data_IF_910143919321
#
_entry.id   IF_910143919321
#
_cell.length_a   1.000
_cell.length_b   1.000
_cell.length_c   1.000
_cell.angle_alpha   90.00
_cell.angle_beta   90.00
_cell.angle_gamma   90.00
#
_symmetry.space_group_name_H-M   'P 1'
#
loop_
_entity.id
_entity.type
_entity.pdbx_description
1 polymer ?
#
# COMPACT_ATOMS: atom_id res chain seq x y z
N UNK A 1 32.48 -20.00 88.25
CA UNK A 1 33.14 -21.42 86.85
C UNK A 1 31.08 -21.06 86.66
N UNK A 2 30.46 -20.76 85.50
CA UNK A 2 29.28 -21.01 84.90
C UNK A 2 28.52 -19.25 84.89
N UNK A 3 28.72 -18.96 84.02
CA UNK A 3 28.65 -18.18 82.72
C UNK A 3 27.50 -18.20 81.88
N UNK A 4 26.10 -17.75 83.00
CA UNK A 4 25.07 -18.70 81.67
C UNK A 4 24.00 -17.15 81.10
N UNK A 5 24.23 -16.79 80.26
CA UNK A 5 24.04 -15.57 79.12
C UNK A 5 22.77 -15.77 79.26
N UNK A 6 21.81 -14.65 79.77
CA UNK A 6 20.19 -14.14 79.47
C UNK A 6 20.27 -14.00 78.15
N UNK A 7 20.03 -15.12 77.05
CA UNK A 7 19.56 -14.74 75.75
C UNK A 7 18.14 -13.80 75.45
N UNK A 8 18.51 -12.88 75.66
CA UNK A 8 16.96 -11.58 75.02
C UNK A 8 16.61 -11.91 74.25
N UNK A 9 15.60 -13.38 73.39
CA UNK A 9 14.85 -13.33 72.04
C UNK A 9 14.03 -12.08 71.62
N UNK A 10 14.48 -11.48 70.64
CA UNK A 10 13.68 -10.15 70.02
C UNK A 10 13.25 -10.94 69.15
N UNK A 11 11.94 -10.86 69.13
CA UNK A 11 11.21 -11.08 68.37
C UNK A 11 11.00 -10.04 67.27
N UNK A 12 11.70 -9.93 65.94
CA UNK A 12 11.29 -9.82 64.94
C UNK A 12 10.19 -9.83 64.59
N UNK A 13 9.81 -9.15 64.43
CA UNK A 13 7.84 -8.98 63.33
C UNK A 13 9.08 -8.58 62.10
N UNK A 14 8.75 -9.31 60.77
CA UNK A 14 8.50 -9.27 59.53
C UNK A 14 7.45 -8.64 59.26
N UNK A 15 7.23 -7.01 59.27
CA UNK A 15 6.78 -6.57 58.63
C UNK A 15 6.24 -6.85 56.78
N UNK A 16 5.90 -8.12 56.49
CA UNK A 16 5.97 -8.01 55.21
C UNK A 16 4.83 -6.76 54.41
N UNK A 17 5.30 -5.71 53.94
CA UNK A 17 4.49 -4.69 52.94
C UNK A 17 4.60 -5.80 51.78
N UNK A 18 3.54 -5.98 51.48
CA UNK A 18 3.18 -6.65 50.51
C UNK A 18 3.18 -5.49 49.20
N UNK A 19 4.49 -5.05 48.55
CA UNK A 19 4.66 -4.52 47.36
C UNK A 19 3.59 -4.95 46.04
N UNK A 20 2.65 -3.97 45.76
CA UNK A 20 1.85 -4.55 44.58
C UNK A 20 2.89 -4.86 43.53
N UNK A 21 3.12 -5.78 42.95
CA UNK A 21 4.04 -5.69 41.77
C UNK A 21 3.37 -5.00 40.53
N UNK A 22 3.69 -3.71 40.56
CA UNK A 22 3.32 -2.92 38.98
C UNK A 22 3.24 -3.99 38.25
N UNK A 23 2.14 -4.39 37.70
CA UNK A 23 1.94 -4.83 36.54
C UNK A 23 2.01 -3.44 35.17
N UNK A 24 2.87 -3.28 34.82
CA UNK A 24 2.91 -2.37 33.83
C UNK A 24 2.04 -2.39 33.07
N UNK A 25 0.76 -1.71 32.90
CA UNK A 25 -0.17 -1.66 32.19
C UNK A 25 0.62 -0.99 31.28
N UNK A 26 0.93 -1.73 30.07
CA UNK A 26 1.05 -0.88 28.93
C UNK A 26 0.43 -0.02 28.87
N UNK A 27 0.32 1.09 29.16
CA UNK A 27 0.08 1.81 28.33
C UNK A 27 -0.80 1.79 26.74
N UNK A 28 -2.26 1.54 26.83
CA UNK A 28 -2.63 1.67 25.37
C UNK A 28 -1.83 2.87 24.88
N UNK A 29 -0.85 2.50 23.62
CA UNK A 29 -0.45 3.56 22.91
C UNK A 29 -1.46 3.87 21.99
N UNK A 30 -2.91 4.49 22.31
CA UNK A 30 -3.48 5.05 21.53
C UNK A 30 -2.71 6.02 20.78
N UNK A 31 -2.39 6.38 19.72
CA UNK A 31 -2.58 7.03 18.76
C UNK A 31 -3.62 7.48 18.69
N UNK A 32 -3.86 8.26 18.55
CA UNK A 32 -5.35 9.28 17.98
C UNK A 32 -5.08 9.63 16.87
N UNK A 33 -4.99 8.29 16.03
CA UNK A 33 -5.06 8.53 14.38
C UNK A 33 -5.96 9.68 13.55
N UNK A 34 -6.12 10.09 12.87
CA UNK A 34 -7.09 10.71 11.72
C UNK A 34 -7.93 9.66 10.60
N UNK A 35 -8.96 9.06 11.34
CA UNK A 35 -9.62 8.65 10.34
C UNK A 35 -9.71 8.76 8.88
N UNK A 36 -10.25 10.07 8.51
CA UNK A 36 -10.08 10.55 7.02
C UNK A 36 -8.31 10.12 6.48
N UNK A 37 -7.34 10.79 7.34
CA UNK A 37 -6.25 10.29 6.97
C UNK A 37 -5.62 9.05 6.62
N UNK A 38 -6.63 7.45 7.25
CA UNK A 38 -5.83 6.48 7.60
C UNK A 38 -6.54 5.69 6.10
N UNK A 39 -8.28 6.21 5.99
CA UNK A 39 -8.71 5.78 5.16
C UNK A 39 -7.75 6.39 3.61
N UNK A 40 -7.80 7.47 3.12
CA UNK A 40 -6.65 7.80 2.49
C UNK A 40 -5.61 7.11 2.13
N UNK A 41 -5.00 6.60 3.23
CA UNK A 41 -3.52 5.51 3.29
C UNK A 41 -4.17 4.36 2.87
N UNK A 42 -5.47 4.11 3.25
CA UNK A 42 -6.10 2.47 2.84
C UNK A 42 -6.08 2.66 1.01
N UNK A 43 -7.11 3.55 0.58
CA UNK A 43 -6.71 3.81 -0.56
C UNK A 43 -5.80 4.26 -1.60
N UNK A 44 -4.95 4.93 -0.89
CA UNK A 44 -3.26 4.68 -1.81
C UNK A 44 -2.79 3.51 -2.00
N UNK A 45 -2.84 2.92 -0.70
CA UNK A 45 -1.98 1.77 -0.69
C UNK A 45 -2.35 0.52 -1.03
N UNK A 46 -3.54 0.28 -0.74
CA UNK A 46 -3.90 -1.04 -0.68
C UNK A 46 -4.83 -1.22 -1.91
N UNK A 47 -6.03 -0.05 -2.19
CA UNK A 47 -6.74 -0.34 -3.01
C UNK A 47 -6.56 -0.48 -4.32
N UNK A 48 -5.68 -0.09 -4.98
CA UNK A 48 -4.94 0.13 -6.01
C UNK A 48 -5.07 -2.02 -6.41
N UNK A 49 -4.48 -2.72 -5.66
CA UNK A 49 -5.02 -4.05 -5.56
C UNK A 49 -6.08 -4.82 -5.18
N UNK A 50 -6.18 -4.36 -4.22
CA UNK A 50 -7.69 -5.03 -3.45
C UNK A 50 -8.82 -3.65 -3.53
N UNK A 51 -9.63 -3.60 -4.91
CA UNK A 51 -10.37 -2.75 -5.23
C UNK A 51 -11.90 -3.14 -4.83
N UNK A 52 -12.60 -1.81 -4.24
CA UNK A 52 -13.72 -2.07 -3.38
C UNK A 52 -14.82 -1.77 -4.57
N UNK A 53 -14.40 -1.97 -5.66
CA UNK A 53 -15.47 -1.31 -6.71
C UNK A 53 -15.40 -2.13 -8.39
N UNK A 54 -14.15 -3.68 -7.95
CA UNK A 54 -14.03 -4.20 -8.78
C UNK A 54 -15.28 -5.54 -8.90
N UNK A 55 -15.69 -5.90 -10.23
CA UNK A 55 -16.38 -7.00 -10.88
C UNK A 55 -15.99 -8.60 -9.98
N UNK A 56 -16.82 -9.70 -9.26
CA UNK A 56 -16.46 -10.69 -8.78
C UNK A 56 -15.63 -11.48 -9.80
N UNK A 57 -15.98 -11.35 -11.35
CA UNK A 57 -15.20 -13.04 -11.96
C UNK A 57 -14.02 -11.65 -12.67
N UNK A 58 -14.03 -10.76 -12.95
CA UNK A 58 -13.28 -10.22 -13.87
C UNK A 58 -12.23 -9.11 -13.62
N UNK A 59 -11.02 -9.05 -13.94
CA UNK A 59 -10.12 -8.22 -14.06
C UNK A 59 -9.64 -7.48 -12.68
N UNK A 60 -9.90 -8.69 -11.68
CA UNK A 60 -9.28 -8.31 -9.95
C UNK A 60 -7.94 -8.78 -9.92
N UNK A 61 -6.94 -8.29 -9.55
CA UNK A 61 -5.35 -8.93 -8.73
C UNK A 61 -5.62 -8.94 -7.86
N UNK A 62 -6.74 -8.65 -6.55
CA UNK A 62 -6.56 -9.22 -5.32
C UNK A 62 -8.19 -9.18 -4.74
N UNK A 63 -7.95 -10.22 -3.80
CA UNK A 63 -9.27 -9.91 -2.97
C UNK A 63 -9.54 -8.49 -2.66
N UNK A 64 -11.16 -8.47 -2.51
CA UNK A 64 -11.26 -6.77 -1.72
C UNK A 64 -11.37 -6.72 -0.85
N UNK A 65 -10.75 -5.31 0.33
CA UNK A 65 -10.22 -5.42 1.23
C UNK A 65 -11.18 -5.89 2.33
N UNK A 66 -12.37 -5.15 2.06
CA UNK A 66 -13.54 -6.36 3.25
C UNK A 66 -13.69 -7.83 3.39
N UNK A 67 -13.14 -8.49 2.28
CA UNK A 67 -12.59 -9.62 2.27
C UNK A 67 -11.70 -10.12 3.87
N UNK A 68 -10.88 -9.39 3.47
CA UNK A 68 -9.36 -9.15 4.14
C UNK A 68 -10.21 -8.68 6.24
N UNK A 69 -10.92 -7.70 5.79
CA UNK A 69 -11.40 -7.33 7.13
C UNK A 69 -11.98 -8.80 7.54
N UNK A 70 -12.82 -9.14 6.77
CA UNK A 70 -13.93 -10.32 7.48
C UNK A 70 -13.38 -11.55 7.99
N UNK A 71 -11.93 -11.69 7.13
CA UNK A 71 -11.01 -13.13 7.49
C UNK A 71 -10.39 -12.71 8.41
N UNK A 72 -9.84 -11.55 8.43
CA UNK A 72 -8.76 -11.58 9.84
C UNK A 72 -9.57 -10.93 11.17
N UNK A 73 -10.46 -10.34 11.21
CA UNK A 73 -11.28 -9.98 12.37
C UNK A 73 -12.31 -10.74 12.63
N UNK A 74 -11.75 -11.47 13.98
CA UNK A 74 -12.96 -12.63 14.57
C UNK A 74 -13.39 -11.65 15.55
N UNK A 75 -14.40 -12.45 16.32
CA UNK A 75 -15.77 -11.63 17.20
C UNK A 75 -14.86 -10.67 18.11
N UNK A 76 -14.47 -12.05 19.12
CA UNK A 76 -13.57 -11.66 20.25
C UNK A 76 -12.15 -11.02 19.91
N UNK A 77 -12.02 -10.86 18.17
CA UNK A 77 -10.76 -9.90 18.77
C UNK A 77 -10.34 -8.81 19.35
N UNK A 78 -9.54 -8.36 19.86
CA UNK A 78 -8.95 -6.78 20.25
C UNK A 78 -8.25 -6.07 19.22
N UNK A 79 -8.57 -4.75 18.73
CA UNK A 79 -8.05 -3.75 17.86
C UNK A 79 -6.05 -4.15 17.76
N UNK A 80 -5.94 -4.62 18.85
CA UNK A 80 -4.39 -4.84 19.16
C UNK A 80 -3.46 -6.01 18.15
N UNK A 81 -4.78 -7.27 18.63
CA UNK A 81 -4.47 -8.70 17.69
C UNK A 81 -4.78 -8.21 16.35
N UNK A 82 -6.14 -7.78 16.33
CA UNK A 82 -6.06 -7.49 14.67
C UNK A 82 -4.85 -6.84 13.96
N UNK A 83 -4.73 -5.34 14.42
CA UNK A 83 -3.36 -4.48 13.44
C UNK A 83 -2.18 -5.23 13.43
N UNK A 84 -1.82 -6.09 14.36
CA UNK A 84 -0.94 -7.20 14.75
C UNK A 84 -0.71 -8.63 13.76
N UNK A 85 -1.82 -9.10 13.39
CA UNK A 85 -2.32 -9.84 12.39
C UNK A 85 -2.24 -8.99 10.87
N UNK A 86 -2.66 -8.31 10.68
CA UNK A 86 -2.31 -7.93 9.76
C UNK A 86 -0.76 -6.94 9.47
N UNK A 87 -0.12 -6.50 10.29
CA UNK A 87 1.28 -6.05 10.16
C UNK A 87 2.05 -7.19 10.24
N UNK A 88 1.80 -8.78 10.18
CA UNK A 88 2.42 -9.77 10.82
C UNK A 88 2.43 -9.97 8.74
N UNK A 89 1.41 -10.60 8.36
CA UNK A 89 1.32 -11.03 7.03
C UNK A 89 1.60 -9.61 6.31
N UNK A 90 1.42 -8.51 6.06
CA UNK A 90 1.98 -7.51 5.03
C UNK A 90 3.40 -7.57 4.99
N UNK A 91 3.73 -7.56 6.45
CA UNK A 91 5.72 -7.36 6.11
C UNK A 91 6.00 -8.62 5.95
N UNK A 92 5.34 -9.81 5.68
CA UNK A 92 6.27 -10.76 5.25
C UNK A 92 4.90 -12.12 4.95
N UNK A 93 4.28 -11.49 3.48
CA UNK A 93 3.69 -12.44 2.72
C UNK A 93 3.96 -13.43 2.18
N UNK A 94 3.55 -14.62 3.08
CA UNK A 94 4.07 -15.55 2.25
C UNK A 94 2.96 -16.90 2.64
N UNK A 95 2.59 -17.73 1.30
CA UNK A 95 1.16 -18.77 1.97
C UNK A 95 1.16 -19.00 2.87
N UNK A 96 2.08 -19.76 4.17
CA UNK A 96 2.12 -19.88 4.96
C UNK A 96 1.44 -18.97 6.18
N UNK A 97 1.92 -17.71 5.86
CA UNK A 97 1.44 -16.43 6.82
C UNK A 97 0.01 -15.90 6.35
N UNK A 98 -0.60 -16.26 5.13
CA UNK A 98 -1.90 -16.30 5.06
C UNK A 98 -3.10 -16.54 5.68
N UNK A 99 -3.71 -16.08 6.34
CA UNK A 99 -5.50 -16.73 6.92
C UNK A 99 -6.11 -17.07 5.50
N UNK A 100 -6.15 -16.32 4.58
CA UNK A 100 -7.04 -16.48 3.20
C UNK A 100 -6.08 -17.36 2.22
N UNK A 101 -6.49 -18.60 2.29
CA UNK A 101 -5.31 -19.89 1.43
C UNK A 101 -6.43 -19.75 0.25
N UNK A 102 -7.70 -19.77 0.06
CA UNK A 102 -8.71 -19.76 -1.33
C UNK A 102 -8.29 -18.13 -1.84
N UNK A 103 -7.89 -17.06 -1.30
CA UNK A 103 -7.06 -16.30 -2.23
C UNK A 103 -5.77 -16.10 -2.97
N UNK A 104 -4.91 -16.86 -1.85
CA UNK A 104 -3.55 -17.37 -1.96
C UNK A 104 -3.70 -18.24 -3.70
N UNK A 105 -4.53 -19.02 -3.58
CA UNK A 105 -4.42 -19.98 -4.44
C UNK A 105 -5.16 -19.47 -5.78
N UNK A 106 -6.20 -18.45 -5.64
CA UNK A 106 -6.50 -17.83 -6.95
C UNK A 106 -5.78 -16.56 -7.45
N UNK A 107 -5.32 -15.97 -6.87
CA UNK A 107 -4.09 -14.68 -6.80
C UNK A 107 -3.20 -14.89 -6.83
N UNK A 108 -2.57 -15.62 -6.33
CA UNK A 108 -0.91 -15.91 -5.72
C UNK A 108 -0.91 -15.39 -4.74
N UNK A 109 0.60 -15.05 -4.07
CA UNK A 109 0.69 -14.43 -2.92
C UNK A 109 0.95 -12.81 -2.94
N UNK A 110 0.54 -11.81 -2.14
CA UNK A 110 0.88 -10.92 -2.18
C UNK A 110 2.27 -10.45 -2.33
N UNK A 111 2.37 -9.46 -3.45
CA UNK A 111 3.99 -9.21 -4.02
C UNK A 111 4.66 -8.48 -2.37
N UNK A 112 5.77 -8.53 -1.82
CA UNK A 112 6.35 -8.13 -1.14
C UNK A 112 6.20 -6.55 -0.85
N UNK A 113 6.17 -5.50 -0.46
CA UNK A 113 5.63 -3.98 -0.58
C UNK A 113 6.26 -3.26 0.98
N UNK A 114 6.86 -2.84 0.67
CA UNK A 114 7.44 -2.35 2.23
C UNK A 114 6.39 -1.28 2.40
N UNK A 115 6.18 -0.40 3.34
CA UNK A 115 5.78 0.22 4.12
C UNK A 115 6.34 1.03 5.45
N UNK A 116 6.21 2.16 5.99
CA UNK A 116 6.19 2.20 7.25
C UNK A 116 5.11 1.91 8.42
N UNK A 117 5.92 1.38 9.56
CA UNK A 117 4.86 0.41 10.54
C UNK A 117 3.78 1.64 10.70
N UNK A 118 4.06 2.89 10.76
CA UNK A 118 3.28 4.12 11.53
C UNK A 118 1.48 3.76 10.65
N UNK A 119 2.12 3.71 9.05
CA UNK A 119 0.78 4.08 8.39
C UNK A 119 0.31 2.46 8.05
N UNK A 120 1.16 1.35 8.24
CA UNK A 120 0.03 0.17 8.47
C UNK A 120 -0.25 -0.16 9.88
N UNK A 121 -0.45 0.63 10.59
CA UNK A 121 -1.07 0.69 11.80
C UNK A 121 -2.03 1.88 11.42
N UNK A 122 -2.30 2.90 11.45
CA UNK A 122 -3.50 4.00 11.07
C UNK A 122 -4.79 3.09 10.19
N UNK A 123 -3.75 2.12 9.08
CA UNK A 123 -4.64 1.69 8.38
C UNK A 123 -5.10 -0.04 8.97
N UNK A 124 -4.84 -0.40 9.74
CA UNK A 124 -5.76 -1.41 10.13
C UNK A 124 -5.97 -1.11 11.08
N UNK A 125 -6.25 0.00 12.22
CA UNK A 125 -6.84 0.76 13.09
C UNK A 125 -7.65 1.03 12.46
N UNK A 126 -7.92 2.22 11.52
CA UNK A 126 -9.28 2.51 10.93
C UNK A 126 -9.97 1.20 9.98
N UNK A 127 -9.19 0.03 9.67
CA UNK A 127 -10.55 -1.01 8.87
C UNK A 127 -10.96 -1.86 10.30
N UNK A 128 -10.13 -1.48 11.76
CA UNK A 128 -11.19 -1.96 12.61
C UNK A 128 -11.83 -1.06 13.40
N UNK A 129 -12.00 -0.02 13.35
CA UNK A 129 -12.92 0.59 13.97
C UNK A 129 -13.94 1.24 13.16
N UNK A 130 -13.65 1.35 11.34
CA UNK A 130 -14.68 2.13 10.73
C UNK A 130 -15.12 0.91 9.73
N UNK A 131 -16.21 1.10 9.14
CA UNK A 131 -16.38 0.44 7.81
C UNK A 131 -15.82 1.01 6.54
N UNK A 132 -15.32 -0.03 5.99
CA UNK A 132 -14.22 0.42 4.43
C UNK A 132 -15.51 -0.08 3.49
N UNK A 133 -15.41 0.22 2.32
CA UNK A 133 -15.84 0.67 0.87
C UNK A 133 -16.20 -1.29 0.50
N UNK A 134 -17.07 -1.45 0.07
CA UNK A 134 -17.39 -2.70 -0.15
C UNK A 134 -17.85 -3.12 -1.62
N UNK A 135 -17.60 -4.17 -2.41
CA UNK A 135 -18.36 -4.49 -4.12
C UNK A 135 -19.37 -4.65 -3.64
N UNK A 136 -20.89 -4.46 -4.55
CA UNK A 136 -21.92 -4.82 -4.12
C UNK A 136 -22.30 -5.93 -4.59
N UNK A 137 -21.38 -6.87 -4.58
CA UNK A 137 -21.42 -8.51 -4.85
C UNK A 137 -21.12 -8.72 -3.77
N UNK A 138 -20.17 -8.34 -2.71
CA UNK A 138 -19.59 -9.02 -1.89
C UNK A 138 -20.26 -9.78 -0.86
N UNK A 139 -21.54 -9.09 -0.65
CA UNK A 139 -22.70 -9.44 0.67
C UNK A 139 -22.92 -11.30 0.32
N UNK A 140 -23.87 -11.01 -1.08
CA UNK A 140 -24.09 -12.40 -1.55
C UNK A 140 -22.76 -13.18 -1.85
N UNK A 141 -21.57 -13.05 -2.55
CA UNK A 141 -20.75 -14.07 -2.79
C UNK A 141 -20.15 -14.43 -1.31
N UNK A 142 -20.37 -13.54 0.03
CA UNK A 142 -19.89 -14.17 1.53
C UNK A 142 -20.92 -15.15 1.89
N UNK A 143 -22.29 -14.77 1.43
CA UNK A 143 -23.10 -15.96 1.80
C UNK A 143 -23.05 -17.32 1.10
N UNK A 144 -23.35 -17.26 -0.57
CA UNK A 144 -23.04 -18.34 -0.83
C UNK A 144 -21.72 -19.06 -0.80
N UNK A 145 -20.35 -18.95 -0.53
CA UNK A 145 -19.77 -19.43 0.00
C UNK A 145 -19.79 -19.82 1.52
N UNK A 146 -21.25 -20.26 1.95
CA UNK A 146 -21.40 -20.69 3.27
C UNK A 146 -20.41 -20.10 4.43
N UNK A 147 -20.26 -18.59 4.44
CA UNK A 147 -19.89 -18.15 5.71
C UNK A 147 -20.97 -17.49 6.22
N UNK A 148 -22.47 -17.14 6.16
CA UNK A 148 -23.28 -16.90 7.12
C UNK A 148 -23.91 -15.76 6.36
N UNK A 149 -24.67 -14.97 7.04
CA UNK A 149 -24.84 -13.25 6.48
C UNK A 149 -23.93 -12.16 7.24
N UNK A 150 -23.44 -11.77 6.17
CA UNK A 150 -22.18 -10.60 6.56
C UNK A 150 -22.73 -8.88 6.96
N UNK A 151 -22.14 -8.72 7.98
CA UNK A 151 -22.53 -7.45 8.41
C UNK A 151 -20.89 -7.05 8.96
N UNK A 152 -20.84 -5.72 8.05
CA UNK A 152 -19.65 -4.87 8.48
C UNK A 152 -19.56 -4.48 9.24
N UNK A 153 -18.66 -4.89 10.25
CA UNK A 153 -18.14 -4.38 11.73
C UNK A 153 -17.29 -2.81 11.90
N UNK A 154 -17.89 -2.22 12.76
CA UNK A 154 -17.10 -0.71 12.80
C UNK A 154 -18.36 0.18 12.41
N UNK A 155 -18.26 1.86 12.63
CA UNK A 155 -18.82 2.81 12.64
C UNK A 155 -18.53 3.28 11.38
N UNK A 156 -19.11 3.92 10.71
CA UNK A 156 -19.61 5.16 9.23
C UNK A 156 -18.62 6.35 9.77
N UNK A 157 -17.52 6.26 8.48
CA UNK A 157 -16.75 7.32 8.70
C UNK A 157 -17.75 8.45 7.88
N UNK A 158 -18.46 9.94 8.71
CA UNK A 158 -19.12 10.56 7.77
C UNK A 158 -18.27 10.84 6.75
N UNK A 159 -19.43 11.11 5.75
CA UNK A 159 -18.60 12.18 4.48
C UNK A 159 -18.78 13.04 4.97
N UNK A 160 -17.09 13.91 5.06
CA UNK A 160 -17.07 15.28 5.28
C UNK A 160 -17.62 16.12 4.91
N UNK A 161 -18.38 16.36 3.51
CA UNK A 161 -19.23 17.00 2.49
C UNK A 161 -17.93 18.08 1.78
N UNK A 162 -16.55 17.93 2.59
CA UNK A 162 -15.06 18.40 2.21
C UNK A 162 -14.95 18.77 0.55
N UNK A 163 -14.70 19.80 0.06
CA UNK A 163 -14.15 19.27 -1.54
C UNK A 163 -12.76 18.81 -1.19
N UNK A 164 -12.66 18.07 -1.82
CA UNK A 164 -11.19 17.18 -1.45
C UNK A 164 -10.01 18.16 -1.63
N UNK A 165 -9.17 17.97 -1.31
CA UNK A 165 -7.68 18.50 -0.68
C UNK A 165 -7.15 18.70 -2.21
N UNK A 166 -6.11 19.18 -2.75
CA UNK A 166 -5.39 19.14 -3.93
C UNK A 166 -4.49 17.70 -3.52
N UNK A 167 -3.70 17.72 -2.56
CA UNK A 167 -3.05 16.20 -2.37
C UNK A 167 -3.85 15.13 -2.67
N UNK A 168 -5.85 15.17 -2.07
CA UNK A 168 -6.49 13.95 -2.47
C UNK A 168 -6.93 13.50 -3.30
N UNK A 169 -7.11 15.19 -4.28
CA UNK A 169 -7.62 14.88 -5.87
C UNK A 169 -5.96 14.32 -6.82
N UNK A 170 -5.07 15.03 -6.42
CA UNK A 170 -4.01 14.68 -7.39
C UNK A 170 -3.77 13.12 -7.07
N UNK A 171 -3.52 12.79 -5.91
CA UNK A 171 -3.58 11.16 -5.61
C UNK A 171 -4.25 9.71 -5.98
N UNK A 172 -6.00 10.33 -5.73
CA UNK A 172 -6.87 9.82 -6.86
C UNK A 172 -5.97 9.93 -8.41
N UNK A 173 -6.06 10.92 -9.18
CA UNK A 173 -5.58 10.76 -10.31
C UNK A 173 -4.10 10.21 -10.90
N UNK A 174 -3.33 10.20 -9.63
CA UNK A 174 -1.93 9.21 -9.82
C UNK A 174 -2.43 7.60 -9.77
N UNK A 175 -3.17 7.40 -8.66
CA UNK A 175 -3.60 5.87 -8.41
C UNK A 175 -4.59 5.65 -9.29
N UNK A 176 -5.52 6.49 -9.90
CA UNK A 176 -6.18 5.66 -10.78
C UNK A 176 -6.18 5.29 -12.04
N UNK A 177 -4.88 5.92 -12.41
CA UNK A 177 -4.12 5.88 -13.36
C UNK A 177 -3.29 4.53 -13.53
N UNK A 178 -2.47 4.84 -12.26
CA UNK A 178 -2.26 3.58 -11.77
C UNK A 178 -2.31 2.39 -11.86
N UNK A 179 -3.59 1.88 -11.77
CA UNK A 179 -4.30 1.02 -10.99
C UNK A 179 -4.95 0.73 -12.74
N UNK A 180 -5.39 1.48 -13.83
CA UNK A 180 -5.60 0.85 -14.75
C UNK A 180 -4.27 0.99 -16.09
N UNK A 181 -3.42 1.16 -15.65
CA UNK A 181 -1.89 0.53 -16.45
C UNK A 181 -1.99 -0.84 -16.12
N UNK A 182 -2.27 -0.68 -14.81
CA UNK A 182 -1.65 -2.29 -13.51
C UNK A 182 -2.52 -3.16 -13.90
N UNK A 183 -3.68 -2.65 -14.21
CA UNK A 183 -5.03 -3.57 -14.33
C UNK A 183 -4.36 -4.50 -15.79
N UNK A 184 -3.95 -3.28 -16.70
CA UNK A 184 -3.79 -3.85 -18.22
C UNK A 184 -2.73 -4.44 -18.64
N UNK A 185 -1.43 -4.25 -17.60
CA UNK A 185 -0.07 -5.22 -17.91
C UNK A 185 -0.42 -6.49 -17.16
N UNK A 186 -0.89 -6.62 -16.04
CA UNK A 186 -1.36 -7.73 -15.25
C UNK A 186 -2.06 -8.70 -15.97
N UNK A 187 -3.18 -7.95 -16.69
CA UNK A 187 -4.08 -9.04 -17.65
C UNK A 187 -2.97 -9.56 -18.80
N UNK A 188 -2.41 -8.68 -19.09
CA UNK A 188 -1.26 -9.22 -20.73
C UNK A 188 -0.23 -10.50 -19.91
N UNK A 189 0.11 -9.91 -19.09
CA UNK A 189 1.09 -10.52 -18.56
C UNK A 189 0.82 -12.14 -17.80
N UNK A 190 -0.62 -12.41 -17.60
CA UNK A 190 -1.33 -13.45 -17.10
C UNK A 190 -1.71 -14.28 -18.09
N UNK A 191 -2.20 -13.45 -19.52
CA UNK A 191 -2.85 -14.35 -21.16
C UNK A 191 -1.56 -15.16 -21.75
N UNK A 192 -0.62 -14.08 -21.56
CA UNK A 192 0.57 -14.40 -22.88
C UNK A 192 1.78 -14.03 -22.19
N UNK A 193 1.72 -13.88 -21.18
CA UNK A 193 3.15 -13.45 -20.64
C UNK A 193 4.26 -12.09 -20.87
N UNK A 194 5.37 -11.69 -20.13
CA UNK A 194 6.12 -10.81 -20.02
C UNK A 194 6.49 -9.81 -21.16
N UNK A 195 6.90 -10.85 -22.30
CA UNK A 195 7.23 -10.57 -23.63
C UNK A 195 6.33 -9.83 -24.54
N UNK A 196 4.35 -10.64 -24.71
CA UNK A 196 3.74 -9.82 -24.94
C UNK A 196 3.52 -8.58 -24.61
N UNK A 197 3.46 -8.69 -22.89
CA UNK A 197 3.54 -7.37 -22.39
C UNK A 197 4.21 -6.60 -22.56
N UNK A 198 5.44 -6.41 -22.65
CA UNK A 198 5.95 -5.14 -22.89
C UNK A 198 5.53 -4.98 -24.68
N UNK A 199 5.27 -5.47 -25.59
CA UNK A 199 5.20 -4.79 -26.61
C UNK A 199 3.33 -4.33 -26.57
N UNK A 200 2.79 -4.78 -25.80
CA UNK A 200 1.37 -4.45 -25.25
C UNK A 200 1.86 -2.86 -24.93
N UNK A 201 2.42 -2.78 -23.94
CA UNK A 201 2.83 -1.52 -23.24
C UNK A 201 3.26 -0.23 -23.94
N UNK A 202 4.21 -1.00 -25.05
CA UNK A 202 5.37 0.32 -25.65
C UNK A 202 3.78 1.32 -26.55
N UNK A 203 2.99 0.44 -26.76
CA UNK A 203 2.07 1.09 -27.61
C UNK A 203 0.73 1.53 -26.90
N UNK A 204 0.48 0.80 -25.93
CA UNK A 204 -0.53 1.21 -25.18
C UNK A 204 -0.84 2.11 -23.93
N UNK A 205 0.54 1.86 -23.32
CA UNK A 205 0.66 2.52 -21.90
C UNK A 205 0.57 4.32 -22.53
N UNK A 206 0.91 5.10 -23.05
CA UNK A 206 0.67 6.32 -23.29
C UNK A 206 -1.03 6.80 -23.69
N UNK A 207 -1.79 5.87 -24.52
CA UNK A 207 -2.77 5.93 -24.98
C UNK A 207 -3.63 5.89 -23.76
N UNK A 208 -3.75 5.08 -22.88
CA UNK A 208 -3.94 4.58 -21.30
C UNK A 208 -4.10 5.57 -20.75
N UNK A 209 -2.92 6.24 -20.62
CA UNK A 209 -2.54 7.51 -19.90
C UNK A 209 -3.41 8.79 -20.25
N UNK A 210 -3.46 8.75 -21.72
CA UNK A 210 -4.21 9.99 -22.28
C UNK A 210 -5.64 10.14 -21.83
N UNK A 211 -6.59 8.88 -21.73
CA UNK A 211 -7.73 8.56 -21.70
C UNK A 211 -8.26 8.98 -20.25
N UNK A 212 -7.04 8.66 -18.85
CA UNK A 212 -7.14 9.22 -17.75
C UNK A 212 -6.74 10.42 -17.20
N UNK A 213 -6.09 11.16 -18.46
CA UNK A 213 -5.86 12.47 -18.33
C UNK A 213 -7.11 13.23 -18.82
N UNK A 214 -7.95 12.80 -19.88
CA UNK A 214 -9.37 13.14 -20.53
C UNK A 214 -10.33 12.98 -18.85
N UNK A 215 -10.35 11.71 -18.81
CA UNK A 215 -11.66 11.53 -17.58
C UNK A 215 -11.05 12.40 -16.57
N UNK A 216 -10.46 12.55 -16.07
CA UNK A 216 -9.90 13.90 -14.75
C UNK A 216 -9.96 14.83 -14.97
N UNK A 217 -9.89 15.48 -16.62
CA UNK A 217 -10.09 17.14 -17.04
C UNK A 217 -8.61 17.55 -16.39
N UNK A 218 -7.23 16.88 -16.37
CA UNK A 218 -6.08 16.93 -16.25
C UNK A 218 -5.23 16.47 -17.11
N UNK A 219 -3.65 17.12 -17.07
CA UNK A 219 -2.97 16.85 -17.34
C UNK A 219 -2.63 15.82 -16.57
N UNK A 220 -2.02 14.17 -17.38
CA UNK A 220 -1.30 13.58 -16.63
C UNK A 220 0.21 12.91 -17.20
N UNK A 221 1.25 12.89 -16.98
CA UNK A 221 2.44 12.10 -17.61
C UNK A 221 2.96 11.16 -16.26
N UNK A 222 4.23 10.22 -16.73
CA UNK A 222 4.80 9.60 -15.99
C UNK A 222 5.86 10.06 -16.59
N UNK A 223 7.06 10.30 -15.88
CA UNK A 223 8.41 11.25 -16.36
C UNK A 223 9.36 10.51 -15.16
N UNK A 224 10.46 10.24 -15.70
CA UNK A 224 11.46 9.86 -15.10
C UNK A 224 13.30 10.35 -16.08
N UNK A 225 14.13 10.19 -14.99
CA UNK A 225 15.65 10.50 -15.47
C UNK A 225 16.02 9.11 -15.74
N UNK A 226 15.76 8.37 -15.98
CA UNK A 226 15.91 6.82 -16.48
C UNK A 226 14.69 5.93 -16.96
N UNK A 227 14.30 6.96 -18.39
CA UNK A 227 12.80 6.54 -19.02
C UNK A 227 13.53 6.22 -19.88
N UNK A 228 12.43 4.74 -20.44
CA UNK A 228 12.61 3.78 -21.11
C UNK A 228 11.91 4.49 -22.38
N UNK A 229 11.21 5.11 -22.81
CA UNK A 229 10.49 6.08 -24.05
C UNK A 229 10.78 7.58 -23.74
N UNK A 230 11.21 7.41 -24.82
CA UNK A 230 12.04 9.57 -24.74
C UNK A 230 10.88 10.32 -24.54
N UNK A 231 10.11 10.10 -24.76
CA UNK A 231 8.55 11.26 -24.45
C UNK A 231 8.38 11.10 -22.83
N UNK A 232 8.82 9.93 -21.74
CA UNK A 232 8.67 10.53 -20.80
C UNK A 232 9.77 10.72 -20.10
N UNK A 233 11.07 11.41 -20.49
CA UNK A 233 12.26 11.97 -20.43
C UNK A 233 11.67 13.18 -19.10
N UNK A 234 12.24 13.24 -17.96
CA UNK A 234 12.06 14.54 -16.89
C UNK A 234 12.90 15.76 -17.16
N UNK A 235 12.08 16.52 -17.01
CA UNK A 235 12.73 18.16 -16.91
C UNK A 235 13.39 18.42 -15.93
N UNK A 236 14.19 19.63 -15.80
CA UNK A 236 14.74 19.62 -14.68
C UNK A 236 14.53 19.75 -13.53
N UNK A 237 13.32 20.34 -13.45
CA UNK A 237 12.37 20.53 -11.73
C UNK A 237 11.86 18.69 -11.62
N UNK A 238 11.36 18.17 -12.41
CA UNK A 238 11.09 16.90 -12.32
C UNK A 238 12.35 15.92 -12.00
N UNK A 239 13.15 16.01 -12.53
CA UNK A 239 14.55 15.37 -11.76
C UNK A 239 15.03 16.05 -10.43
N UNK A 240 14.74 17.23 -10.22
CA UNK A 240 14.49 17.16 -8.77
C UNK A 240 14.29 17.09 -7.62
N UNK A 241 12.92 16.62 -8.12
CA UNK A 241 11.93 15.98 -7.36
C UNK A 241 12.17 14.23 -7.24
N UNK A 242 12.33 13.25 -8.61
CA UNK A 242 12.53 12.31 -7.98
C UNK A 242 14.28 11.99 -7.26
N UNK A 243 14.95 13.19 -7.53
CA UNK A 243 16.34 12.94 -6.76
C UNK A 243 15.54 13.18 -4.85
N UNK A 244 15.10 13.79 -5.00
CA UNK A 244 14.15 13.81 -3.24
C UNK A 244 13.14 12.96 -2.79
N UNK A 245 12.60 12.33 -3.42
CA UNK A 245 12.01 10.99 -3.53
C UNK A 245 12.79 9.79 -3.29
N UNK A 246 13.63 10.12 -4.12
CA UNK A 246 15.08 8.60 -3.63
C UNK A 246 15.87 9.21 -1.85
N UNK A 247 15.25 10.18 -1.85
CA UNK A 247 15.90 10.55 -0.49
C UNK A 247 15.04 9.97 0.35
N UNK A 248 14.12 10.34 0.57
CA UNK A 248 12.85 10.69 1.35
C UNK A 248 12.66 8.89 1.63
N UNK A 249 12.52 7.63 0.79
CA UNK A 249 12.64 6.41 0.26
C UNK A 249 13.80 5.61 1.24
N UNK A 250 15.11 6.28 0.88
CA UNK A 250 16.31 5.97 1.21
C UNK A 250 16.29 5.83 3.15
N UNK A 251 16.14 7.05 3.15
CA UNK A 251 15.24 7.19 5.23
C UNK A 251 14.74 6.05 5.48
N UNK A 252 13.98 5.58 5.03
CA UNK A 252 12.92 4.61 5.23
C UNK A 252 11.30 5.64 5.73
N UNK A 253 11.34 6.83 4.87
CA UNK A 253 10.10 8.08 5.18
C UNK A 253 9.03 7.31 4.38
N UNK A 254 7.61 7.78 4.89
CA UNK A 254 6.92 8.00 3.36
C UNK A 254 7.12 8.97 2.68
N UNK A 255 6.64 8.60 1.58
CA UNK A 255 6.93 10.15 0.40
C UNK A 255 5.58 10.44 0.55
N UNK A 256 5.56 12.02 0.69
CA UNK A 256 4.70 12.81 0.66
C UNK A 256 4.12 13.37 -0.89
N UNK A 257 3.46 13.66 -1.69
CA UNK A 257 3.31 14.72 -2.86
C UNK A 257 4.40 15.80 -2.97
N UNK A 258 4.40 16.61 -3.56
CA UNK A 258 4.71 17.67 -3.59
C UNK A 258 3.74 18.38 -4.59
N UNK A 259 3.47 19.48 -4.32
CA UNK A 259 2.43 20.31 -4.68
C UNK A 259 2.95 22.02 -5.36
N UNK A 260 2.81 22.46 -6.39
CA UNK A 260 3.19 23.62 -6.67
C UNK A 260 1.64 24.03 -7.41
N UNK A 261 1.50 25.80 -6.57
CA UNK A 261 0.63 26.66 -7.00
C UNK A 261 0.88 27.58 -8.34
N UNK A 262 0.58 27.51 -9.16
CA UNK A 262 0.56 28.76 -10.46
C UNK A 262 -0.63 29.06 -10.71
N UNK A 263 -0.91 30.01 -10.28
CA UNK A 263 -2.09 31.02 -10.71
C UNK A 263 -3.31 29.77 -9.94
N UNK A 264 -4.43 29.77 -11.05
CA UNK A 264 -5.64 28.78 -11.01
C UNK A 264 -4.74 27.28 -11.21
N UNK A 265 -4.18 27.00 -11.74
CA UNK A 265 -3.27 25.65 -12.12
C UNK A 265 -2.19 25.10 -10.71
N UNK A 266 -2.59 23.93 -10.53
CA UNK A 266 -2.41 23.18 -9.23
C UNK A 266 -0.99 21.89 -10.14
N UNK A 267 0.23 21.99 -9.66
CA UNK A 267 1.17 20.95 -10.80
C UNK A 267 1.19 20.01 -9.13
N UNK A 268 1.07 18.56 -9.53
CA UNK A 268 1.05 17.55 -8.18
C UNK A 268 2.26 16.63 -8.58
N UNK A 269 3.52 16.18 -7.92
CA UNK A 269 4.04 15.60 -8.39
C UNK A 269 4.04 14.20 -7.46
N UNK A 270 3.94 13.16 -7.78
CA UNK A 270 4.56 11.91 -6.73
C UNK A 270 4.99 9.89 -7.20
N UNK A 271 5.91 9.73 -6.22
CA UNK A 271 6.86 8.92 -6.96
C UNK A 271 6.44 7.79 -7.27
N UNK A 272 6.89 6.74 -8.56
CA UNK A 272 6.28 5.48 -9.10
C UNK A 272 7.66 4.89 -8.60
N UNK A 273 7.18 3.66 -7.42
CA UNK A 273 8.17 3.20 -6.65
C UNK A 273 7.96 1.56 -7.16
N UNK A 274 9.42 0.89 -7.57
CA UNK A 274 9.31 -0.11 -8.09
C UNK A 274 8.86 -1.57 -6.86
N UNK A 275 8.96 -2.87 -7.48
CA UNK A 275 8.16 -3.82 -6.93
C UNK A 275 8.55 -4.76 -7.20
N UNK A 276 8.66 -6.15 -7.24
CA UNK A 276 9.46 -7.32 -7.31
C UNK A 276 8.93 -7.89 -8.65
N UNK A 277 7.61 -7.32 -9.04
CA UNK A 277 7.41 -7.51 -10.49
C UNK A 277 8.11 -6.98 -11.72
N UNK A 278 7.67 -4.96 -11.08
CA UNK A 278 8.53 -4.55 -11.62
C UNK A 278 9.96 -4.71 -12.22
N UNK A 279 10.89 -5.29 -11.49
CA UNK A 279 11.96 -5.90 -11.85
C UNK A 279 12.63 -7.12 -13.23
N UNK A 280 11.14 -7.85 -13.67
CA UNK A 280 11.04 -8.71 -14.57
C UNK A 280 11.51 -8.22 -15.60
N UNK A 281 11.45 -6.44 -15.81
CA UNK A 281 11.89 -5.88 -16.93
C UNK A 281 12.48 -4.38 -16.56
N UNK A 282 12.50 -4.12 -15.21
CA UNK A 282 13.43 -3.23 -14.92
C UNK A 282 14.52 -3.34 -14.22
N UNK A 283 14.89 -4.65 -13.14
CA UNK A 283 16.14 -5.12 -13.02
C UNK A 283 17.01 -4.96 -13.80
N UNK A 284 18.12 -5.73 -12.77
CA UNK A 284 19.71 -6.38 -13.06
C UNK A 284 19.23 -7.03 -14.33
N UNK A 285 20.44 -7.76 -15.03
CA UNK A 285 20.41 -8.56 -16.12
C UNK A 285 20.32 -9.77 -15.19
N UNK A 286 20.31 -9.89 -13.61
CA UNK A 286 20.05 -11.31 -13.58
C UNK A 286 18.53 -11.25 -13.41
N UNK A 287 18.15 -9.99 -12.84
CA UNK A 287 16.36 -10.37 -12.72
C UNK A 287 15.42 -10.38 -13.83
N UNK A 288 16.35 -9.74 -15.02
CA UNK A 288 15.13 -10.03 -16.46
C UNK A 288 15.35 -11.27 -17.41
N UNK A 289 14.95 -12.12 -17.62
CA UNK A 289 15.29 -13.17 -18.45
C UNK A 289 15.60 -12.50 -20.29
N UNK A 290 16.95 -13.85 -20.65
CA UNK A 290 17.68 -13.15 -21.58
C UNK A 290 16.36 -12.83 -22.81
N UNK A 291 15.56 -13.55 -23.00
CA UNK A 291 14.39 -12.78 -24.03
C UNK A 291 13.91 -12.02 -23.82
N UNK A 292 13.23 -11.30 -22.53
CA UNK A 292 13.50 -9.70 -22.60
C UNK A 292 13.96 -8.74 -22.78
N UNK A 293 15.13 -9.51 -22.34
CA UNK A 293 16.42 -7.99 -22.58
C UNK A 293 16.41 -8.02 -24.20
N UNK A 294 16.81 -9.16 -24.88
CA UNK A 294 16.71 -8.67 -26.51
C UNK A 294 15.46 -8.02 -27.05
N UNK A 295 14.08 -8.54 -26.35
CA UNK A 295 12.84 -7.61 -27.19
C UNK A 295 13.21 -6.07 -26.35
N UNK A 296 13.42 -6.17 -24.96
CA UNK A 296 13.56 -4.76 -24.41
C UNK A 296 14.48 -3.91 -25.75
N UNK A 297 15.59 -4.06 -26.11
CA UNK A 297 16.76 -4.07 -26.96
C UNK A 297 15.93 -3.47 -28.69
N UNK A 298 15.09 -4.32 -28.82
CA UNK A 298 14.18 -4.33 -30.02
C UNK A 298 13.21 -3.33 -29.55
N UNK A 299 12.68 -3.05 -29.16
CA UNK A 299 11.26 -2.19 -28.96
C UNK A 299 11.92 -0.42 -28.41
N UNK A 300 13.11 -0.70 -27.51
CA UNK A 300 13.32 0.76 -26.83
C UNK A 300 14.89 0.37 -26.97
N UNK A 301 15.68 1.62 -28.48
CA UNK A 301 17.07 0.86 -28.37
C UNK A 301 17.63 1.81 -27.37
N UNK A 302 17.49 3.09 -26.85
CA UNK A 302 17.85 3.84 -25.51
C UNK A 302 17.39 3.86 -24.24
N UNK A 303 16.81 2.37 -24.37
CA UNK A 303 16.39 2.13 -22.75
C UNK A 303 17.91 2.33 -21.53
N UNK A 304 16.76 3.34 -21.12
CA UNK A 304 17.72 3.84 -19.58
C UNK A 304 17.24 2.82 -18.54
N UNK A 305 16.07 2.11 -19.10
CA UNK A 305 15.14 1.55 -17.56
C UNK A 305 15.37 0.49 -17.05
N UNK A 306 16.67 -0.07 -16.65
CA UNK A 306 16.95 -1.07 -16.10
C UNK A 306 17.87 -0.98 -15.12
N UNK A 307 18.23 -1.78 -14.22
CA UNK A 307 19.09 -1.91 -13.13
C UNK A 307 18.85 -1.68 -11.76
N UNK A 308 17.26 -1.61 -11.41
CA UNK A 308 16.58 -1.36 -9.97
C UNK A 308 16.62 -2.30 -9.69
N UNK A 309 16.30 -2.20 -8.22
CA UNK A 309 16.27 -2.89 -7.22
C UNK A 309 14.68 -2.37 -6.57
N UNK A 310 14.09 -4.06 -5.47
CA UNK A 310 12.67 -3.34 -4.89
C UNK A 310 13.04 -2.08 -4.25
N UNK A 311 11.77 -1.47 -3.88
CA UNK A 311 11.42 -0.16 -2.99
C UNK A 311 12.57 0.60 -3.88
N UNK A 312 13.20 1.47 -5.07
CA UNK A 312 13.48 2.40 -5.71
C UNK A 312 12.65 3.10 -6.48
N UNK A 313 12.86 4.64 -6.27
CA UNK A 313 12.23 5.23 -7.29
C UNK A 313 12.25 5.39 -8.71
N UNK A 314 11.44 4.90 -9.19
CA UNK A 314 11.85 5.16 -10.84
C UNK A 314 11.29 5.54 -11.53
N UNK A 315 10.58 6.91 -11.39
CA UNK A 315 10.07 8.10 -11.78
C UNK A 315 9.04 8.51 -10.76
N UNK A 316 8.15 9.62 -11.45
CA UNK A 316 7.02 10.67 -10.89
C UNK A 316 5.85 10.42 -11.77
N UNK A 317 4.95 10.86 -10.94
CA UNK A 317 3.51 10.95 -11.66
C UNK A 317 3.95 12.33 -11.58
N UNK A 318 3.45 13.57 -13.17
CA UNK A 318 3.93 14.48 -13.16
C UNK A 318 1.92 14.89 -13.80
N UNK A 319 0.99 15.89 -12.63
CA UNK A 319 -0.22 16.17 -12.90
C UNK A 319 -0.25 17.67 -12.81
N UNK A 320 -1.16 18.08 -13.89
CA UNK A 320 -1.55 19.26 -13.66
C UNK A 320 -3.17 19.43 -13.66
N UNK A 321 -3.77 20.33 -12.67
CA UNK A 321 -5.18 20.46 -13.16
C UNK A 321 -5.68 21.95 -12.11
N UNK A 322 -6.77 22.26 -12.84
CA UNK A 322 -7.04 23.54 -12.42
C UNK A 322 -7.74 23.62 -10.59
N UNK A 323 -7.91 24.53 -10.31
CA UNK A 323 -8.21 24.75 -8.94
C UNK A 323 -9.64 24.48 -8.86
N UNK A 324 -10.21 23.92 -7.61
CA UNK A 324 -11.56 23.94 -7.38
C UNK A 324 -12.24 24.98 -6.79
#
# INVERSE_FOLDING_TARGET
>A
MRLSVLVLMVLLVASCETTPEKKDVKKDVSTTYDPAEAKQLLTQNCYVCHSPTAPEGSGRIAPPMVAIKAHYLTDDMSKEEFVNSILHFVNNPTEANSKMRGAVRKFGVMPNQKYPEETLRKISEYMYDYQIEEPTWFKDHYQEKGFGKYHQRGRRLPDAGKPMSYKEEGLSYALGTKKVLGKNLMGKIQSEGVEAALTFCNVKAMPLTDSMATKYNATIKRVSDKNRNTENKANTKEVAYITQFKEVLKSGAEAQPIIDEEGDVVHFYYPIVTNSMCLKCHGTPRDIAPKIQRKLAELYPDDKAVGYSENEVRGIWSITFDKN
#
